data_IF_927929222486
#
_entry.id   IF_927929222486
#
_cell.length_a   1.000
_cell.length_b   1.000
_cell.length_c   1.000
_cell.angle_alpha   90.00
_cell.angle_beta   90.00
_cell.angle_gamma   90.00
#
_symmetry.space_group_name_H-M   'P 1'
#
loop_
_entity.id
_entity.type
_entity.pdbx_description
1 polymer ?
#
# COMPACT_ATOMS: atom_id res chain seq x y z
N UNK A 1 11.62 10.57 -9.89
CA UNK A 1 12.24 9.22 -8.96
C UNK A 1 11.91 8.84 -8.06
N UNK A 2 11.67 7.75 -7.56
CA UNK A 2 11.06 7.16 -6.29
C UNK A 2 12.32 7.65 -5.23
N UNK A 3 12.64 8.37 -4.32
CA UNK A 3 13.70 8.61 -3.74
C UNK A 3 13.11 8.01 -2.22
N UNK A 4 13.71 7.14 -1.41
CA UNK A 4 13.31 7.22 -0.04
C UNK A 4 13.53 8.19 1.22
N UNK A 5 13.44 8.91 1.67
CA UNK A 5 13.43 10.12 2.58
C UNK A 5 14.74 9.66 4.07
N UNK A 6 13.88 8.25 4.60
CA UNK A 6 14.47 7.96 5.50
C UNK A 6 15.44 6.59 5.55
N UNK A 7 16.54 6.20 5.36
CA UNK A 7 17.89 5.67 4.72
C UNK A 7 18.00 4.45 5.69
N UNK A 8 17.40 4.93 7.31
CA UNK A 8 17.86 3.97 8.44
C UNK A 8 16.95 2.79 8.15
N UNK A 9 15.90 2.58 7.51
CA UNK A 9 14.97 1.39 7.05
C UNK A 9 15.72 1.13 6.55
N UNK A 10 16.34 1.67 5.35
CA UNK A 10 17.19 -0.01 4.40
C UNK A 10 18.41 -0.29 5.03
N UNK A 11 18.89 0.39 5.84
CA UNK A 11 19.69 -0.48 6.71
C UNK A 11 19.27 -1.45 7.62
N UNK A 12 18.03 -0.86 8.56
CA UNK A 12 17.60 -2.30 9.34
C UNK A 12 17.30 -3.39 8.88
N UNK A 13 16.74 -2.83 7.77
CA UNK A 13 16.09 -4.14 6.57
C UNK A 13 17.09 -5.30 6.03
N UNK A 14 18.58 -4.60 5.59
CA UNK A 14 19.67 -5.51 5.72
C UNK A 14 20.51 -6.18 6.86
N UNK A 15 20.52 -5.44 7.50
CA UNK A 15 20.77 -6.25 8.98
C UNK A 15 20.36 -6.81 9.56
N UNK A 16 18.78 -7.20 9.40
CA UNK A 16 17.61 -8.24 9.82
C UNK A 16 17.88 -9.08 8.98
N UNK A 17 18.28 -9.22 7.89
CA UNK A 17 17.94 -9.82 6.53
C UNK A 17 19.39 -10.59 7.01
N UNK A 18 20.70 -10.23 7.34
CA UNK A 18 21.90 -10.74 7.55
C UNK A 18 21.60 -11.53 9.17
N UNK A 19 21.26 -11.24 9.90
CA UNK A 19 20.41 -11.97 11.44
C UNK A 19 19.77 -13.28 11.50
N UNK A 20 18.44 -12.63 10.60
CA UNK A 20 17.52 -13.63 10.54
C UNK A 20 17.10 -13.82 9.02
N UNK A 21 17.75 -14.77 7.89
CA UNK A 21 16.88 -14.44 6.51
C UNK A 21 15.19 -15.09 6.70
N UNK A 22 14.83 -14.34 5.40
CA UNK A 22 13.51 -14.53 5.26
C UNK A 22 13.67 -15.57 4.51
N UNK A 23 12.67 -16.63 4.94
CA UNK A 23 12.39 -17.79 3.88
C UNK A 23 12.08 -17.12 2.47
N UNK A 24 12.86 -17.63 1.59
CA UNK A 24 12.84 -17.26 0.18
C UNK A 24 12.28 -18.55 -1.14
N UNK A 25 11.88 -18.41 -2.00
CA UNK A 25 11.81 -19.16 -2.68
C UNK A 25 12.44 -19.14 -4.21
N UNK A 26 12.71 -19.79 -4.48
CA UNK A 26 13.76 -19.60 -5.95
C UNK A 26 12.75 -20.16 -6.67
N UNK A 27 12.09 -19.61 -7.51
CA UNK A 27 11.72 -20.21 -8.87
C UNK A 27 12.10 -20.46 -10.11
N UNK A 28 13.23 -19.93 -10.51
CA UNK A 28 14.39 -19.78 -11.58
C UNK A 28 15.95 -18.70 -11.30
N UNK A 29 16.74 -19.10 -12.24
CA UNK A 29 17.77 -18.18 -12.60
C UNK A 29 17.27 -16.90 -12.00
N UNK A 30 16.33 -15.98 -12.51
CA UNK A 30 15.75 -14.80 -12.68
C UNK A 30 15.00 -14.19 -11.36
N UNK A 31 14.00 -15.35 -11.02
CA UNK A 31 13.38 -14.86 -10.44
C UNK A 31 13.28 -15.78 -8.81
N UNK A 32 13.53 -14.82 -7.66
CA UNK A 32 13.51 -15.27 -6.44
C UNK A 32 12.09 -14.33 -5.29
N UNK A 33 11.23 -14.58 -4.67
CA UNK A 33 10.12 -14.71 -3.88
C UNK A 33 10.81 -14.58 -2.94
N UNK A 34 10.72 -13.40 -2.23
CA UNK A 34 10.66 -13.32 -0.53
C UNK A 34 9.91 -13.34 0.08
N UNK A 35 9.78 -13.57 1.02
CA UNK A 35 8.41 -13.26 2.06
C UNK A 35 8.38 -12.02 2.15
N UNK A 36 7.14 -11.21 2.47
CA UNK A 36 6.76 -10.00 2.92
C UNK A 36 7.29 -9.72 4.49
N UNK A 37 8.08 -8.56 4.44
CA UNK A 37 8.31 -8.46 6.05
C UNK A 37 8.46 -6.80 6.18
N UNK A 38 7.92 -6.63 7.96
CA UNK A 38 7.53 -5.36 7.83
C UNK A 38 8.18 -4.29 8.27
N UNK A 39 8.42 -3.27 7.06
CA UNK A 39 9.44 -2.00 7.52
C UNK A 39 9.03 -1.34 8.98
N UNK A 40 10.25 -0.80 9.50
CA UNK A 40 10.11 -0.05 10.18
C UNK A 40 9.01 1.30 10.09
N UNK A 41 9.09 2.09 11.27
CA UNK A 41 8.49 3.39 10.91
C UNK A 41 9.34 4.72 10.67
N UNK A 42 8.98 5.34 9.52
CA UNK A 42 10.21 6.75 9.40
C UNK A 42 10.54 7.23 10.41
N UNK A 43 11.87 7.27 10.85
CA UNK A 43 12.15 8.49 11.69
C UNK A 43 11.94 10.05 11.51
N UNK A 44 10.83 10.96 12.52
CA UNK A 44 10.81 11.77 12.63
C UNK A 44 10.17 13.01 11.34
N UNK A 45 8.72 11.95 11.31
CA UNK A 45 7.20 11.80 10.97
C UNK A 45 7.71 12.14 9.02
N UNK A 46 8.85 11.35 8.68
CA UNK A 46 8.87 11.28 7.07
C UNK A 46 8.27 10.24 6.32
N UNK A 47 6.97 10.38 6.73
CA UNK A 47 6.14 9.42 5.74
C UNK A 47 5.57 9.93 4.56
N UNK A 48 5.78 11.29 4.13
CA UNK A 48 5.22 12.05 3.04
C UNK A 48 3.82 12.02 2.84
N UNK A 49 3.01 13.21 1.89
CA UNK A 49 2.01 13.05 2.33
C UNK A 49 1.34 12.14 2.21
N UNK A 50 0.55 11.81 3.22
CA UNK A 50 -0.15 10.33 2.88
C UNK A 50 -1.71 10.42 1.33
N UNK A 51 -0.96 9.60 0.45
CA UNK A 51 -1.85 9.66 -0.38
C UNK A 51 -2.97 8.19 -0.42
N UNK A 52 -4.23 8.78 -1.04
CA UNK A 52 -4.89 7.52 -0.55
C UNK A 52 -4.75 7.12 -2.27
N UNK A 53 -3.84 5.61 -1.77
CA UNK A 53 -3.47 5.02 -3.07
C UNK A 53 -4.51 3.71 -2.85
N UNK A 54 -5.65 4.36 -4.35
CA UNK A 54 -6.79 3.45 -4.28
C UNK A 54 -7.77 2.85 -3.46
N UNK A 55 -8.63 2.94 -4.19
CA UNK A 55 -9.90 2.21 -3.52
C UNK A 55 -10.15 0.84 -4.48
N UNK A 56 -8.93 0.10 -4.78
CA UNK A 56 -8.99 -0.93 -5.79
C UNK A 56 -9.99 -2.17 -5.29
N UNK A 57 -10.05 -2.57 -4.09
CA UNK A 57 -11.20 -3.01 -3.93
C UNK A 57 -12.45 -2.66 -2.64
N UNK A 58 -12.88 -1.44 -2.41
CA UNK A 58 -13.12 -0.75 -1.68
C UNK A 58 -14.75 -1.40 -2.24
N UNK A 59 -15.86 -1.95 -1.03
CA UNK A 59 -17.21 -2.36 -1.80
C UNK A 59 -17.93 -1.16 -1.02
N UNK A 60 -18.50 -0.42 -1.90
CA UNK A 60 -19.67 0.11 -1.24
C UNK A 60 -20.72 -0.64 -1.63
N UNK A 61 -21.19 -1.36 -0.59
CA UNK A 61 -22.73 -2.01 -0.70
C UNK A 61 -23.05 -1.57 -2.19
N UNK A 62 -22.72 -2.16 -3.27
CA UNK A 62 -23.88 -1.85 -4.37
C UNK A 62 -23.33 -1.34 -5.59
N UNK A 63 -22.30 -0.09 -5.39
CA UNK A 63 -22.33 1.18 -6.47
C UNK A 63 -21.06 1.35 -6.85
N UNK A 64 -19.72 0.79 -6.17
CA UNK A 64 -18.55 0.51 -6.57
C UNK A 64 -18.12 -0.54 -8.02
N UNK A 65 -19.00 -1.34 -7.84
CA UNK A 65 -18.21 -2.62 -8.66
C UNK A 65 -19.04 -2.13 -10.15
N UNK A 66 -18.74 -1.54 -10.68
CA UNK A 66 -19.25 -2.02 -12.25
C UNK A 66 -18.34 -1.95 -13.09
N UNK A 67 -18.44 -2.70 -14.13
CA UNK A 67 -17.36 -3.44 -15.28
C UNK A 67 -16.82 -2.36 -15.56
N UNK A 68 -17.36 -1.87 -16.48
CA UNK A 68 -17.13 -0.67 -17.33
C UNK A 68 -16.50 0.69 -16.32
N UNK A 69 -15.57 0.92 -16.62
CA UNK A 69 -15.46 2.31 -16.02
C UNK A 69 -15.87 3.42 -15.77
N UNK A 70 -16.62 3.71 -17.05
CA UNK A 70 -17.38 5.17 -17.61
C UNK A 70 -18.67 4.86 -16.46
N UNK A 71 -19.39 3.73 -15.92
CA UNK A 71 -20.27 3.48 -15.21
C UNK A 71 -20.10 3.77 -13.90
N UNK A 72 -19.12 4.41 -13.37
CA UNK A 72 -18.07 3.94 -11.84
C UNK A 72 -18.74 5.36 -11.64
N UNK A 73 -19.19 5.36 -10.25
CA UNK A 73 -19.33 7.11 -9.70
C UNK A 73 -17.82 7.52 -9.27
N UNK A 74 -17.70 8.91 -9.25
CA UNK A 74 -16.33 9.19 -9.50
C UNK A 74 -16.81 9.64 -7.82
N UNK A 75 -14.98 10.20 -6.99
CA UNK A 75 -14.92 10.51 -5.80
C UNK A 75 -15.76 11.29 -5.48
N UNK A 76 -16.53 12.67 -6.09
CA UNK A 76 -17.10 13.77 -5.60
C UNK A 76 -18.59 13.17 -5.55
N UNK A 77 -18.78 12.50 -6.06
CA UNK A 77 -20.44 11.31 -5.99
C UNK A 77 -20.13 10.56 -5.00
N UNK A 78 -19.05 10.43 -4.51
CA UNK A 78 -18.99 9.01 -3.61
C UNK A 78 -18.88 9.67 -1.82
N UNK A 79 -17.84 10.88 -1.80
CA UNK A 79 -18.02 11.60 -1.03
C UNK A 79 -19.63 12.38 0.11
N UNK A 80 -20.55 12.20 -0.69
CA UNK A 80 -22.22 12.63 -0.96
C UNK A 80 -22.79 11.25 -0.52
N UNK A 81 -22.07 9.76 -0.58
CA UNK A 81 -23.25 8.58 0.05
C UNK A 81 -23.85 8.93 1.41
N UNK A 82 -24.37 8.10 1.73
CA UNK A 82 -24.94 8.19 3.27
C UNK A 82 -24.23 7.34 3.87
N UNK A 83 -23.23 6.55 3.63
CA UNK A 83 -22.01 6.02 4.29
C UNK A 83 -20.97 6.57 4.98
N UNK A 84 -20.76 8.01 3.93
CA UNK A 84 -20.06 8.94 4.80
C UNK A 84 -20.37 9.99 6.00
N UNK A 85 -21.81 10.34 5.28
CA UNK A 85 -22.33 11.21 6.06
C UNK A 85 -22.52 10.99 7.66
N UNK A 86 -22.13 9.80 7.78
CA UNK A 86 -21.94 9.82 9.63
C UNK A 86 -20.51 9.38 10.04
N UNK A 87 -19.51 9.45 9.06
CA UNK A 87 -18.02 9.05 9.59
C UNK A 87 -17.61 10.33 10.14
N UNK A 88 -18.39 11.66 10.38
CA UNK A 88 -17.82 13.08 10.92
C UNK A 88 -18.78 13.70 11.99
#
# INVERSE_FOLDING_TARGET
>A
MLTVADETILQDLEKAEAENPLQSKVIDDTRTIYRSRKLCLPTGALWGQPVLCDFGGARIRGSMLRWRPEDRKSATELLQHLWMANVI
#
